data_IF_320393012100
#
_entry.id   IF_320393012100
#
_cell.length_a   1.000
_cell.length_b   1.000
_cell.length_c   1.000
_cell.angle_alpha   90.00
_cell.angle_beta   90.00
_cell.angle_gamma   90.00
#
_symmetry.space_group_name_H-M   'P 1'
#
loop_
_entity.id
_entity.type
_entity.pdbx_description
1 polymer ?
#
# COMPACT_ATOMS: atom_id res chain seq x y z
N UNK A 1 -41.23 -28.74 15.16
CA UNK A 1 -39.39 -29.08 15.44
C UNK A 1 -38.62 -28.25 14.34
N UNK A 2 -39.05 -26.93 13.95
CA UNK A 2 -38.22 -26.54 13.09
C UNK A 2 -37.04 -26.24 13.52
N UNK A 3 -35.61 -26.36 12.19
CA UNK A 3 -34.30 -26.00 12.70
C UNK A 3 -34.37 -24.61 12.56
N UNK A 4 -33.81 -24.20 13.59
CA UNK A 4 -33.31 -22.58 13.71
C UNK A 4 -31.53 -22.85 13.08
N UNK A 5 -31.61 -22.85 12.15
CA UNK A 5 -29.91 -22.79 10.96
C UNK A 5 -29.51 -21.09 11.91
N UNK A 6 -28.62 -21.55 12.58
CA UNK A 6 -28.15 -19.93 12.82
C UNK A 6 -27.54 -19.58 11.92
N UNK A 7 -27.44 -19.01 10.72
CA UNK A 7 -26.45 -18.25 10.28
C UNK A 7 -25.82 -17.24 10.76
N UNK A 8 -24.66 -18.21 11.39
CA UNK A 8 -23.38 -16.46 11.59
C UNK A 8 -22.88 -16.21 10.36
N UNK A 9 -23.35 -15.09 9.91
CA UNK A 9 -22.90 -14.47 9.06
C UNK A 9 -21.73 -13.81 9.94
N UNK A 10 -20.84 -13.97 9.29
CA UNK A 10 -19.21 -13.76 10.17
C UNK A 10 -18.92 -12.72 9.38
N UNK A 11 -19.24 -11.05 10.71
CA UNK A 11 -18.92 -9.46 10.36
C UNK A 11 -17.58 -9.97 9.91
N UNK A 12 -17.58 -9.68 8.41
CA UNK A 12 -16.25 -9.22 7.98
C UNK A 12 -16.04 -8.13 8.11
N UNK A 13 -14.65 -8.13 9.10
CA UNK A 13 -14.47 -6.36 9.85
C UNK A 13 -14.36 -6.09 8.55
N UNK A 14 -14.57 -4.73 8.82
CA UNK A 14 -14.13 -3.29 7.23
C UNK A 14 -13.61 -1.82 7.94
N UNK A 15 -12.76 -1.64 7.50
CA UNK A 15 -11.71 -0.31 7.66
C UNK A 15 -11.77 0.78 6.27
N UNK A 16 -11.14 1.67 6.84
CA UNK A 16 -11.12 2.95 5.71
C UNK A 16 -9.37 2.72 5.46
N UNK A 17 -9.24 3.22 4.28
CA UNK A 17 -8.44 3.41 3.43
C UNK A 17 -8.21 4.74 2.92
N UNK A 18 -6.90 5.27 2.53
CA UNK A 18 -7.03 7.15 2.22
C UNK A 18 -6.15 6.59 1.10
N UNK A 19 -6.30 7.21 -0.15
CA UNK A 19 -5.77 7.67 -1.05
C UNK A 19 -5.38 9.19 -1.57
N UNK A 20 -4.55 9.90 -1.46
CA UNK A 20 -4.18 11.50 -2.17
C UNK A 20 -3.82 11.27 -3.54
N UNK A 21 -4.60 12.38 -3.93
CA UNK A 21 -4.52 12.19 -5.66
C UNK A 21 -4.80 13.80 -5.70
N UNK A 22 -4.53 14.68 -6.77
CA UNK A 22 -4.82 15.48 -7.53
C UNK A 22 -6.55 15.38 -7.49
N UNK A 23 -7.33 14.52 -7.97
CA UNK A 23 -8.40 14.61 -8.08
C UNK A 23 -9.19 13.37 -7.45
N UNK A 24 -10.36 13.48 -7.67
CA UNK A 24 -11.56 12.30 -7.01
C UNK A 24 -10.84 11.24 -7.96
N UNK A 25 -11.21 9.71 -7.10
CA UNK A 25 -10.76 8.38 -7.81
C UNK A 25 -12.01 7.65 -7.49
N UNK A 26 -13.26 7.56 -8.49
CA UNK A 26 -13.93 7.02 -7.62
C UNK A 26 -13.92 5.49 -7.91
N UNK A 27 -12.95 5.30 -9.15
CA UNK A 27 -12.90 3.97 -10.17
C UNK A 27 -11.42 4.00 -10.02
N UNK A 28 -10.47 3.32 -8.71
CA UNK A 28 -9.56 2.82 -8.41
C UNK A 28 -9.02 2.20 -10.28
N UNK A 29 -7.66 2.57 -10.68
CA UNK A 29 -7.25 1.15 -11.76
C UNK A 29 -5.75 1.31 -11.12
N UNK A 30 -5.01 0.32 -11.58
CA UNK A 30 -3.62 -0.41 -11.55
C UNK A 30 -3.23 0.32 -12.98
N UNK A 31 -2.27 1.86 -12.64
CA UNK A 31 -2.06 2.12 -13.63
C UNK A 31 -0.27 1.53 -13.47
N UNK A 32 -0.09 1.03 -14.79
CA UNK A 32 1.93 0.69 -15.58
C UNK A 32 2.23 1.86 -15.80
N UNK A 33 3.40 2.54 -14.83
CA UNK A 33 4.18 3.61 -15.09
C UNK A 33 5.40 2.95 -15.61
N UNK A 34 6.27 3.79 -16.17
CA UNK A 34 7.92 3.96 -16.27
C UNK A 34 8.63 3.00 -15.31
N UNK A 35 8.19 3.98 -14.39
CA UNK A 35 8.46 3.29 -12.79
C UNK A 35 8.27 2.31 -12.13
N UNK A 36 8.29 1.70 -11.74
CA UNK A 36 8.26 0.60 -10.32
C UNK A 36 8.05 1.26 -9.24
N UNK A 37 6.67 0.66 -8.43
CA UNK A 37 6.53 1.48 -6.90
C UNK A 37 7.13 -0.06 -6.39
N UNK A 38 7.19 0.69 -5.22
CA UNK A 38 8.06 -0.50 -3.17
C UNK A 38 7.35 -1.78 -3.84
N UNK A 39 5.99 -1.87 -4.15
CA UNK A 39 5.63 -3.08 -4.34
C UNK A 39 5.05 -3.43 -5.48
N UNK A 40 5.51 -3.21 -6.89
CA UNK A 40 5.50 -3.03 -8.44
C UNK A 40 4.45 -2.44 -9.06
N UNK A 41 3.83 -2.19 -10.07
CA UNK A 41 2.12 -1.59 -10.01
C UNK A 41 1.26 -2.05 -9.54
N UNK A 42 0.75 -0.88 -9.14
CA UNK A 42 -0.89 -1.15 -8.44
C UNK A 42 -1.08 0.05 -8.18
N UNK A 43 -2.79 -0.24 -7.09
CA UNK A 43 -3.89 1.05 -6.61
C UNK A 43 -2.74 0.84 -5.40
N UNK A 44 -2.14 2.44 -4.59
CA UNK A 44 -1.74 2.54 -3.31
C UNK A 44 -2.53 3.14 -2.45
N UNK A 45 -3.13 2.83 -1.52
CA UNK A 45 -3.44 3.08 -0.27
C UNK A 45 -2.63 3.13 1.22
N UNK A 46 -2.92 4.03 2.10
CA UNK A 46 -2.49 3.92 3.78
C UNK A 46 -3.78 3.92 4.63
N UNK A 47 -3.54 3.44 5.88
CA UNK A 47 -4.37 3.95 6.97
C UNK A 47 -4.40 4.97 7.72
N UNK A 48 -2.94 5.80 7.19
CA UNK A 48 -2.74 6.91 7.84
C UNK A 48 -3.81 8.22 6.75
N UNK A 49 -4.38 8.72 7.64
CA UNK A 49 -4.80 9.71 6.96
C UNK A 49 -3.96 11.35 6.72
N UNK A 50 -3.16 11.22 7.68
CA UNK A 50 -2.00 12.31 7.52
C UNK A 50 -0.94 12.41 6.53
N UNK A 51 -0.82 10.92 6.28
CA UNK A 51 0.03 10.30 5.16
C UNK A 51 -0.23 10.76 3.77
N UNK A 52 -1.82 10.06 3.51
CA UNK A 52 -3.13 10.58 2.32
C UNK A 52 -2.48 11.97 2.05
N UNK A 53 -3.39 12.58 3.27
CA UNK A 53 -3.27 14.18 3.03
C UNK A 53 -1.70 14.89 2.50
N UNK A 54 -1.01 14.85 2.98
CA UNK A 54 0.53 14.97 2.18
C UNK A 54 0.56 14.66 1.02
N UNK A 55 0.31 13.31 0.56
CA UNK A 55 0.28 12.88 -0.98
C UNK A 55 -0.35 13.62 -1.66
N UNK A 56 -1.66 14.07 -1.45
CA UNK A 56 -2.92 14.37 -2.24
C UNK A 56 -2.06 16.10 -2.46
N UNK A 57 -1.60 16.81 -1.51
CA UNK A 57 -1.16 18.27 -2.13
C UNK A 57 0.81 18.31 -2.35
N UNK A 58 1.07 17.12 -2.31
CA UNK A 58 2.86 16.83 -2.95
C UNK A 58 2.76 17.62 -4.02
N UNK A 59 2.40 17.87 -5.46
CA UNK A 59 2.48 18.39 -6.04
C UNK A 59 2.35 19.83 -6.67
N UNK A 60 1.13 19.96 -5.85
CA UNK A 60 0.67 21.14 -6.50
C UNK A 60 0.00 22.33 -4.96
N UNK A 61 -0.05 21.94 -4.10
CA UNK A 61 0.10 22.78 -2.80
C UNK A 61 -1.64 22.37 -2.21
N UNK A 62 -2.60 21.52 -3.06
CA UNK A 62 -4.02 21.33 -3.45
C UNK A 62 -3.96 19.71 -3.51
N UNK A 63 -5.16 19.64 -3.67
CA UNK A 63 -5.60 17.64 -3.51
C UNK A 63 -6.81 17.28 -3.17
N UNK A 64 -6.97 15.90 -3.08
CA UNK A 64 -8.07 15.13 -2.74
C UNK A 64 -7.31 14.09 -1.93
N UNK A 65 -8.17 13.97 -1.00
CA UNK A 65 -8.31 13.11 -0.32
C UNK A 65 -9.16 11.58 -0.12
N UNK A 66 -9.43 10.87 -0.72
CA UNK A 66 -10.15 9.69 -1.29
C UNK A 66 -10.39 9.05 -0.13
N UNK A 67 -11.21 8.56 0.16
CA UNK A 67 -11.64 7.45 1.19
C UNK A 67 -12.22 6.23 0.47
N UNK A 68 -12.23 5.22 1.07
CA UNK A 68 -12.44 3.86 1.00
C UNK A 68 -13.17 3.14 2.02
N UNK A 69 -13.89 2.68 1.70
CA UNK A 69 -14.18 1.03 2.97
C UNK A 69 -13.74 0.08 2.05
N UNK A 70 -12.37 -0.45 2.60
CA UNK A 70 -11.82 -1.75 2.36
C UNK A 70 -12.66 -3.14 3.12
N UNK A 71 -12.98 -3.98 2.79
CA UNK A 71 -12.88 -5.27 3.01
C UNK A 71 -12.20 -6.38 2.56
N UNK A 72 -11.67 -7.03 2.98
CA UNK A 72 -10.73 -8.32 2.86
C UNK A 72 -11.79 -9.36 2.15
N UNK A 73 -11.28 -10.07 1.22
CA UNK A 73 -11.89 -11.43 0.67
C UNK A 73 -10.97 -12.48 0.94
N UNK A 74 -11.24 -13.58 1.40
CA UNK A 74 -10.01 -14.77 2.37
C UNK A 74 -9.77 -15.49 0.76
N UNK A 75 -10.09 -15.16 -0.09
CA UNK A 75 -9.75 -16.02 -1.48
C UNK A 75 -8.41 -15.10 -1.97
N UNK A 76 -8.30 -13.94 -1.49
CA UNK A 76 -6.80 -13.29 -2.20
C UNK A 76 -6.07 -13.15 -1.56
N UNK A 77 -4.94 -13.38 -2.12
CA UNK A 77 -3.62 -13.55 -1.71
C UNK A 77 -2.85 -12.04 -1.48
N UNK A 78 -2.78 -12.41 0.27
CA UNK A 78 -2.25 -11.08 1.03
C UNK A 78 -0.83 -11.71 1.07
N UNK A 79 0.47 -10.71 0.92
CA UNK A 79 1.27 -10.65 1.63
C UNK A 79 1.39 -9.22 2.56
N UNK A 80 1.87 -9.87 3.70
CA UNK A 80 1.97 -8.41 5.03
C UNK A 80 3.54 -8.70 5.37
N UNK A 81 3.90 -7.33 5.86
CA UNK A 81 5.42 -6.70 6.75
C UNK A 81 4.94 -6.17 7.26
N UNK A 82 5.29 -6.77 9.02
CA UNK A 82 4.65 -5.95 10.01
C UNK A 82 5.97 -4.85 10.13
N UNK A 83 7.25 -4.96 9.42
CA UNK A 83 8.56 -4.29 10.41
C UNK A 83 9.47 -4.29 8.70
N UNK A 84 10.49 -2.55 8.51
CA UNK A 84 11.70 -2.88 7.94
C UNK A 84 12.46 -4.44 8.32
N UNK A 85 12.19 -5.53 7.47
CA UNK A 85 13.75 -6.38 7.14
C UNK A 85 13.67 -6.82 6.33
N UNK A 86 14.74 -8.00 6.12
CA UNK A 86 15.66 -7.96 5.15
C UNK A 86 14.51 -8.84 3.94
N UNK A 87 13.54 -9.59 4.82
CA UNK A 87 12.26 -10.15 3.57
C UNK A 87 11.33 -9.08 2.71
N UNK A 88 11.39 -7.88 3.44
CA UNK A 88 10.75 -6.52 2.74
C UNK A 88 11.79 -6.37 1.98
N UNK A 89 12.83 -5.77 2.57
CA UNK A 89 14.16 -5.15 1.78
C UNK A 89 14.04 -6.00 0.55
N UNK A 90 14.20 -7.32 0.33
CA UNK A 90 14.72 -7.85 -0.97
C UNK A 90 13.39 -8.13 -1.54
N UNK A 91 11.85 -8.17 -1.23
CA UNK A 91 10.96 -7.83 -2.15
C UNK A 91 11.03 -6.70 -2.86
N UNK A 92 11.06 -5.58 -2.13
CA UNK A 92 11.20 -4.17 -2.39
C UNK A 92 12.62 -4.23 -3.97
N UNK A 93 13.23 -4.64 -3.54
CA UNK A 93 14.19 -5.18 -4.39
C UNK A 93 14.15 -6.07 -6.10
N UNK A 94 13.30 -6.81 -5.51
CA UNK A 94 13.24 -7.50 -6.55
C UNK A 94 12.31 -6.37 -7.58
N UNK A 95 10.68 -5.90 -7.14
CA UNK A 95 9.93 -5.08 -7.91
C UNK A 95 10.41 -4.09 -8.57
N UNK A 96 11.39 -3.18 -7.46
CA UNK A 96 11.90 -2.38 -8.56
C UNK A 96 13.03 -2.69 -9.45
N UNK A 97 13.45 -3.67 -9.69
CA UNK A 97 14.14 -3.88 -10.57
C UNK A 97 13.53 -4.73 -11.43
N UNK A 98 11.81 -4.34 -11.80
CA UNK A 98 11.31 -5.11 -12.44
C UNK A 98 10.45 -6.26 -12.67
N UNK A 99 10.54 -6.97 -11.14
CA UNK A 99 10.45 -8.29 -11.07
C UNK A 99 8.75 -7.85 -10.28
N UNK A 100 8.19 -8.90 -11.21
CA UNK A 100 6.89 -9.11 -10.96
C UNK A 100 6.16 -10.23 -9.79
N UNK A 101 5.22 -10.37 -9.00
CA UNK A 101 4.65 -10.83 -7.71
C UNK A 101 3.19 -11.37 -7.95
N UNK A 102 3.17 -12.49 -7.50
CA UNK A 102 1.46 -12.94 -7.84
C UNK A 102 0.79 -12.79 -6.68
N UNK A 103 0.64 -11.73 -5.78
CA UNK A 103 0.27 -11.29 -4.93
C UNK A 103 -1.48 -10.23 -5.06
N UNK A 104 -2.28 -10.43 -4.47
CA UNK A 104 -3.51 -9.77 -4.73
C UNK A 104 -3.42 -8.56 -4.36
N UNK A 105 -2.94 -8.29 -3.02
CA UNK A 105 -2.49 -7.41 -2.32
C UNK A 105 -1.01 -7.33 -1.13
N UNK A 106 -0.36 -6.33 -1.01
CA UNK A 106 0.55 -6.27 -0.63
C UNK A 106 0.48 -5.08 0.60
N UNK A 107 0.84 -5.09 1.74
CA UNK A 107 0.87 -3.97 2.99
C UNK A 107 2.03 -4.24 3.73
N UNK A 108 2.38 -3.19 3.82
CA UNK A 108 3.92 -2.87 5.23
C UNK A 108 4.52 -1.29 4.91
N UNK A 109 5.21 -1.62 5.16
CA UNK A 109 5.98 0.04 5.45
C UNK A 109 6.77 0.42 4.12
N UNK A 110 6.98 1.65 3.29
CA UNK A 110 7.04 2.79 2.53
C UNK A 110 8.36 2.67 2.39
N UNK A 111 9.21 2.70 1.44
CA UNK A 111 10.53 3.32 1.50
C UNK A 111 10.26 4.65 1.30
N UNK A 112 9.71 5.90 2.38
CA UNK A 112 10.05 7.16 1.92
C UNK A 112 11.13 7.77 1.40
N UNK A 113 11.51 9.00 0.65
CA UNK A 113 12.52 9.97 0.37
C UNK A 113 13.77 9.39 1.08
N UNK A 114 13.43 9.31 2.63
CA UNK A 114 14.60 9.07 3.92
C UNK A 114 15.03 7.81 3.68
N UNK A 115 14.58 6.51 3.26
CA UNK A 115 14.61 5.16 3.03
C UNK A 115 15.13 5.30 1.60
N UNK A 116 14.90 6.23 0.44
CA UNK A 116 15.58 5.68 -1.08
C UNK A 116 16.60 5.55 -1.22
N UNK A 117 17.15 6.34 -0.86
CA UNK A 117 18.74 6.47 -1.23
C UNK A 117 19.39 5.16 -0.59
N UNK A 118 18.94 4.47 0.92
CA UNK A 118 19.62 3.35 1.03
C UNK A 118 19.21 2.35 0.44
N UNK A 119 18.43 2.11 -0.13
CA UNK A 119 17.65 1.19 -1.03
C UNK A 119 18.70 1.08 -2.24
N UNK A 120 18.75 1.98 -2.84
CA UNK A 120 19.73 2.38 -4.32
C UNK A 120 20.90 2.07 -3.60
N UNK A 121 21.61 2.27 -2.60
CA UNK A 121 22.82 2.07 -2.09
C UNK A 121 23.17 0.30 -2.11
N UNK A 122 22.12 -0.20 -1.31
CA UNK A 122 21.78 -1.61 -1.16
C UNK A 122 21.69 -2.41 -2.77
N UNK A 123 20.89 -1.89 -3.86
CA UNK A 123 20.45 -2.59 -4.66
C UNK A 123 21.88 -2.56 -5.89
N UNK A 124 22.99 -0.92 -5.63
CA UNK A 124 24.27 -1.28 -6.46
C UNK A 124 25.00 -1.95 -5.71
N UNK A 125 24.81 -2.66 -4.67
CA UNK A 125 25.72 -3.45 -3.73
C UNK A 125 26.96 -2.54 -3.07
N UNK A 126 26.82 -1.39 -2.85
CA UNK A 126 27.26 -0.19 -1.96
C UNK A 126 27.46 -0.10 -0.22
N UNK A 127 26.15 -0.67 -0.12
CA UNK A 127 25.67 -0.57 1.34
C UNK A 127 24.97 -2.08 1.48
N UNK A 128 25.98 -2.85 2.86
CA UNK A 128 25.75 -4.29 3.18
C UNK A 128 24.29 -4.16 3.37
N UNK A 129 23.43 -5.52 3.89
CA UNK A 129 21.74 -5.57 4.21
C UNK A 129 21.81 -4.72 5.44
N UNK A 130 22.97 -5.50 6.35
CA UNK A 130 22.96 -4.97 7.93
C UNK A 130 23.37 -3.79 8.07
N UNK A 131 23.75 -2.79 7.44
CA UNK A 131 24.30 -1.89 7.55
C UNK A 131 22.65 -0.58 7.25
N UNK A 132 22.12 -1.13 6.21
CA UNK A 132 20.62 -0.86 5.41
C UNK A 132 19.28 -1.19 7.09
N UNK A 133 19.50 -2.11 7.39
CA UNK A 133 18.53 -2.67 8.44
C UNK A 133 18.85 -1.84 10.00
N UNK A 134 20.27 -1.33 9.85
CA UNK A 134 20.18 -0.55 11.15
C UNK A 134 19.98 0.80 11.11
N UNK A 135 20.00 1.15 10.17
CA UNK A 135 19.41 2.51 9.80
C UNK A 135 18.09 2.85 9.48
N UNK A 136 17.61 1.26 9.23
CA UNK A 136 15.74 1.56 8.79
C UNK A 136 15.14 1.76 10.22
N UNK A 137 15.99 1.27 11.44
CA UNK A 137 15.42 0.91 12.78
C UNK A 137 14.60 2.24 13.09
N UNK A 138 15.73 3.01 12.61
CA UNK A 138 15.64 4.92 13.51
C UNK A 138 14.49 5.84 13.23
N UNK A 139 14.06 5.13 11.85
CA UNK A 139 12.71 5.60 11.21
C UNK A 139 11.59 5.31 11.32
N UNK A 140 10.34 6.36 11.75
CA UNK A 140 8.89 5.88 11.83
C UNK A 140 8.57 5.43 10.07
N UNK A 141 8.32 3.89 10.17
CA UNK A 141 8.06 3.62 9.32
C UNK A 141 6.41 4.13 8.66
N UNK A 142 6.23 4.68 7.44
CA UNK A 142 5.15 5.26 6.44
C UNK A 142 4.64 4.12 6.11
N UNK A 143 3.05 4.05 6.16
CA UNK A 143 2.08 2.60 5.94
C UNK A 143 1.59 2.19 4.62
N UNK A 144 1.73 1.35 4.04
CA UNK A 144 1.01 1.35 2.19
C UNK A 144 -0.16 0.21 2.56
N UNK A 145 -0.72 0.32 1.79
CA UNK A 145 -1.67 -1.59 1.00
C UNK A 145 -1.90 -1.02 -0.56
N UNK A 146 -1.20 -1.73 -1.09
CA UNK A 146 -0.98 -1.80 -2.75
C UNK A 146 -2.06 -3.10 -2.94
N UNK A 147 -2.87 -2.60 -4.42
CA UNK A 147 -3.71 -4.02 -4.93
C UNK A 147 -3.57 -3.80 -6.15
N UNK A 148 -3.76 -5.51 -6.94
CA UNK A 148 -2.43 -5.57 -7.87
C UNK A 148 -3.34 -6.12 -8.92
N UNK A 149 -5.28 -6.21 -8.86
CA UNK A 149 -5.77 -7.15 -9.54
C UNK A 149 -6.96 -6.32 -9.37
N UNK A 150 -7.92 -6.73 -10.43
CA UNK A 150 -9.16 -6.36 -10.58
C UNK A 150 -10.03 -6.62 -9.31
N UNK A 151 -9.91 -8.39 -8.89
CA UNK A 151 -10.26 -8.52 -7.56
C UNK A 151 -10.13 -8.27 -6.46
N UNK A 152 -8.63 -7.44 -6.28
CA UNK A 152 -8.47 -6.97 -4.91
C UNK A 152 -8.65 -5.50 -5.05
N UNK A 153 -8.97 -4.59 -6.02
CA UNK A 153 -9.39 -3.47 -6.59
C UNK A 153 -11.26 -3.45 -6.15
N UNK A 154 -12.30 -4.98 -6.66
CA UNK A 154 -13.00 -4.96 -5.97
C UNK A 154 -14.14 -4.74 -4.50
N UNK A 155 -12.38 -4.96 -3.52
CA UNK A 155 -12.52 -5.15 -1.87
C UNK A 155 -12.52 -3.22 -1.45
N UNK A 156 -12.43 -2.53 -2.60
CA UNK A 156 -12.50 -1.05 -1.73
C UNK A 156 -13.91 -0.63 -2.57
N UNK A 157 -14.86 -0.22 -1.83
CA UNK A 157 -15.79 0.91 -1.99
C UNK A 157 -15.58 2.32 -2.14
N UNK A 158 -15.74 3.22 -2.91
CA UNK A 158 -15.67 4.12 -2.44
C UNK A 158 -16.53 5.25 -1.72
N UNK A 159 -16.10 6.01 -0.82
CA UNK A 159 -17.13 6.56 0.19
C UNK A 159 -17.44 8.12 0.02
N UNK A 160 -16.07 8.87 0.16
CA UNK A 160 -16.49 10.17 -0.75
C UNK A 160 -15.00 10.82 -0.76
N UNK A 161 -14.13 11.85 -1.75
CA UNK A 161 -13.31 12.53 -1.83
C UNK A 161 -13.45 13.68 -0.96
N UNK A 162 -12.28 14.47 -0.29
CA UNK A 162 -12.67 15.95 0.71
C UNK A 162 -11.41 16.42 0.08
N UNK A 163 -11.62 17.37 0.16
CA UNK A 163 -10.67 18.72 -0.32
C UNK A 163 -9.17 18.83 1.14
N UNK A 164 -8.01 18.56 0.35
CA UNK A 164 -7.04 19.40 0.83
C UNK A 164 -6.45 20.48 0.16
N UNK A 165 -6.11 21.49 1.05
CA UNK A 165 -5.05 22.55 0.82
C UNK A 165 -4.03 22.56 1.76
#
# INVERSE_FOLDING_TARGET
>A
MGDLIHIFETMKTSILLYHGSSVPVEHPEIRKSVYTKDFSWGFYCTKSIVQAKRWAIRNTGKGCLNIYRYQMEDTLHLLQFDEVNASWLDFIAQCRSGHHHNYDIVEGPMADDSIWNFVNGYLAGDIPQSVFLEFARFRHPTHQVSFHTPRALACLTFLRCEEVL
#
